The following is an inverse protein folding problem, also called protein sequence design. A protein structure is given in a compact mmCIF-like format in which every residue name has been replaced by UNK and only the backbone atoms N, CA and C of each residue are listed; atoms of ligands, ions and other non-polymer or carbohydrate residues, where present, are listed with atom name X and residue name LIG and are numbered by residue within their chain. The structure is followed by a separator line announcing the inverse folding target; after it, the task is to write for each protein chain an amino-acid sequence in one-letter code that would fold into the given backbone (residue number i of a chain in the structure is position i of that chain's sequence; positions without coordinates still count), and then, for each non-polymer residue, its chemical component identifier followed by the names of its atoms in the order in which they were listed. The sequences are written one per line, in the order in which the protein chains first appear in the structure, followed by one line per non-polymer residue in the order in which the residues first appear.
data_IF_660105204714
#
_entry.id   IF_660105204714
#
_cell.length_a   1.000
_cell.length_b   1.000
_cell.length_c   1.000
_cell.angle_alpha   90.00
_cell.angle_beta   90.00
_cell.angle_gamma   90.00
#
_symmetry.space_group_name_H-M   'P 1'
#
loop_
_entity.id
_entity.type
_entity.pdbx_description
1 polymer ?
2 non-polymer ?
3 non-polymer ?
4 non-polymer ?
5 water ?
#
# COMPACT_ATOMS: atom_id res chain seq x y z
N UNK A 2 -4.13 5.14 12.84
CA UNK A 2 -4.86 4.09 12.07
C UNK A 2 -3.89 3.21 11.28
N UNK A 3 -4.35 2.01 10.92
CA UNK A 3 -3.55 1.05 10.17
C UNK A 3 -4.12 0.78 8.79
N UNK A 4 -3.24 0.44 7.86
CA UNK A 4 -3.63 0.18 6.48
C UNK A 4 -2.73 -0.86 5.83
N UNK A 5 -3.00 -1.13 4.56
CA UNK A 5 -2.20 -2.04 3.76
C UNK A 5 -2.22 -1.49 2.34
N UNK A 6 -1.06 -1.44 1.71
CA UNK A 6 -0.95 -0.96 0.33
C UNK A 6 -0.09 -1.91 -0.49
N UNK A 7 -0.48 -2.10 -1.75
CA UNK A 7 0.21 -3.02 -2.66
C UNK A 7 1.22 -2.39 -3.61
N UNK A 8 2.28 -3.13 -3.90
CA UNK A 8 3.32 -2.68 -4.82
C UNK A 8 4.10 -3.87 -5.39
N UNK A 9 4.37 -3.83 -6.69
CA UNK A 9 5.16 -4.88 -7.32
C UNK A 9 6.60 -4.60 -6.91
N UNK A 10 7.26 -5.57 -6.27
CA UNK A 10 8.65 -5.40 -5.82
C UNK A 10 9.67 -5.00 -6.89
N UNK A 11 9.49 -5.47 -8.12
CA UNK A 11 10.44 -5.11 -9.17
C UNK A 11 10.32 -3.63 -9.50
N UNK A 12 9.18 -3.04 -9.15
CA UNK A 12 8.95 -1.63 -9.39
C UNK A 12 9.31 -0.83 -8.15
N UNK A 13 8.83 -1.28 -7.00
CA UNK A 13 9.12 -0.62 -5.73
C UNK A 13 8.91 -1.64 -4.62
N UNK A 14 10.00 -2.01 -3.96
CA UNK A 14 9.97 -3.01 -2.90
C UNK A 14 10.20 -2.41 -1.52
N UNK A 15 10.01 -3.23 -0.49
CA UNK A 15 10.23 -2.76 0.87
C UNK A 15 11.72 -2.45 1.04
N UNK A 16 12.56 -3.14 0.27
CA UNK A 16 14.01 -2.90 0.34
C UNK A 16 14.32 -1.50 -0.20
N UNK A 17 13.60 -1.10 -1.25
CA UNK A 17 13.80 0.22 -1.83
C UNK A 17 13.40 1.28 -0.81
N UNK A 18 12.30 1.03 -0.10
CA UNK A 18 11.83 1.99 0.90
C UNK A 18 12.83 2.08 2.04
N UNK A 19 13.40 0.94 2.43
CA UNK A 19 14.39 0.93 3.50
C UNK A 19 15.58 1.78 3.08
N UNK A 20 15.98 1.67 1.82
CA UNK A 20 17.10 2.43 1.28
C UNK A 20 16.81 3.92 1.21
N UNK A 21 15.67 4.27 0.62
CA UNK A 21 15.27 5.66 0.45
C UNK A 21 14.91 6.40 1.73
N UNK A 22 14.42 5.67 2.73
CA UNK A 22 14.04 6.31 3.98
C UNK A 22 12.63 6.84 3.85
N UNK A 23 12.40 7.66 2.82
CA UNK A 23 11.08 8.18 2.56
C UNK A 23 10.95 8.28 1.06
N UNK A 24 9.72 8.12 0.57
CA UNK A 24 9.46 8.15 -0.86
C UNK A 24 8.01 8.50 -1.15
N UNK A 25 7.70 8.68 -2.43
CA UNK A 25 6.34 9.00 -2.85
C UNK A 25 5.62 7.74 -3.29
N UNK A 26 4.39 7.57 -2.79
CA UNK A 26 3.56 6.44 -3.17
C UNK A 26 2.60 7.02 -4.19
N UNK A 27 2.67 6.54 -5.42
CA UNK A 27 1.79 7.06 -6.46
C UNK A 27 1.23 5.95 -7.32
N UNK A 28 0.60 6.33 -8.43
CA UNK A 28 0.06 5.33 -9.34
C UNK A 28 -1.17 4.57 -8.87
N UNK A 29 -1.86 5.09 -7.86
CA UNK A 29 -3.08 4.43 -7.39
C UNK A 29 -4.17 4.97 -8.31
N UNK A 30 -4.79 4.07 -9.07
CA UNK A 30 -5.80 4.46 -10.04
C UNK A 30 -7.14 3.75 -9.90
N UNK A 31 -7.56 3.56 -8.65
CA UNK A 31 -8.84 2.93 -8.34
C UNK A 31 -9.47 3.94 -7.38
N UNK A 32 -10.71 4.34 -7.65
CA UNK A 32 -11.36 5.33 -6.79
C UNK A 32 -11.53 4.93 -5.34
N UNK A 33 -11.88 3.67 -5.10
CA UNK A 33 -12.05 3.19 -3.73
C UNK A 33 -10.71 3.24 -2.99
N UNK A 34 -9.65 2.81 -3.68
CA UNK A 34 -8.31 2.81 -3.11
C UNK A 34 -7.85 4.25 -2.87
N UNK A 35 -8.13 5.12 -3.84
CA UNK A 35 -7.77 6.53 -3.74
C UNK A 35 -8.46 7.15 -2.54
N UNK A 36 -9.75 6.86 -2.38
CA UNK A 36 -10.49 7.44 -1.28
C UNK A 36 -9.91 7.02 0.07
N UNK A 37 -9.52 5.76 0.20
CA UNK A 37 -8.92 5.31 1.45
C UNK A 37 -7.59 6.05 1.64
N UNK A 38 -6.80 6.13 0.58
CA UNK A 38 -5.51 6.80 0.64
C UNK A 38 -5.66 8.24 1.14
N UNK A 39 -6.70 8.92 0.68
CA UNK A 39 -6.94 10.30 1.08
C UNK A 39 -7.30 10.45 2.56
N UNK A 40 -7.75 9.38 3.20
CA UNK A 40 -8.09 9.47 4.62
C UNK A 40 -6.94 9.09 5.54
N UNK A 41 -5.82 8.66 4.96
CA UNK A 41 -4.65 8.30 5.76
C UNK A 41 -4.10 9.57 6.40
N UNK A 42 -3.59 9.45 7.62
CA UNK A 42 -3.05 10.60 8.34
C UNK A 42 -1.58 10.39 8.67
N UNK A 43 -0.88 11.49 8.93
CA UNK A 43 0.54 11.43 9.28
C UNK A 43 0.69 10.56 10.52
N UNK A 44 1.63 9.61 10.47
CA UNK A 44 1.84 8.74 11.61
C UNK A 44 1.18 7.39 11.46
N UNK A 45 0.15 7.31 10.61
CA UNK A 45 -0.52 6.04 10.37
C UNK A 45 0.52 5.07 9.83
N UNK A 46 0.34 3.78 10.09
CA UNK A 46 1.27 2.78 9.60
C UNK A 46 0.55 1.86 8.62
N UNK A 47 1.31 1.23 7.74
CA UNK A 47 0.70 0.33 6.76
C UNK A 47 1.59 -0.85 6.45
N UNK A 48 0.96 -1.97 6.10
CA UNK A 48 1.71 -3.15 5.70
C UNK A 48 2.06 -2.98 4.24
N UNK A 49 3.33 -3.20 3.92
CA UNK A 49 3.84 -3.10 2.56
C UNK A 49 3.67 -4.49 1.94
N UNK A 50 2.70 -4.62 1.04
CA UNK A 50 2.41 -5.90 0.41
C UNK A 50 3.00 -6.01 -1.00
N UNK A 51 3.81 -7.05 -1.20
CA UNK A 51 4.44 -7.30 -2.50
C UNK A 51 3.46 -8.05 -3.39
N UNK A 52 3.12 -7.43 -4.52
CA UNK A 52 2.17 -8.01 -5.47
C UNK A 52 2.82 -8.38 -6.80
N UNK A 53 2.15 -9.24 -7.57
CA UNK A 53 2.65 -9.68 -8.87
C UNK A 53 4.13 -10.05 -8.83
N UNK A 54 4.46 -11.05 -8.02
CA UNK A 54 5.84 -11.48 -7.88
C UNK A 54 5.89 -12.95 -7.46
N UNK A 55 7.08 -13.56 -7.45
CA UNK A 55 7.20 -14.97 -7.07
C UNK A 55 6.81 -15.28 -5.62
N UNK A 56 6.95 -14.29 -4.74
CA UNK A 56 6.61 -14.49 -3.34
C UNK A 56 5.72 -13.36 -2.83
N UNK A 57 4.45 -13.33 -3.26
CA UNK A 57 3.51 -12.29 -2.84
C UNK A 57 3.15 -12.37 -1.36
N UNK A 58 2.96 -11.22 -0.74
CA UNK A 58 2.61 -11.21 0.67
C UNK A 58 3.12 -9.97 1.36
N UNK A 59 2.85 -9.87 2.66
CA UNK A 59 3.30 -8.72 3.43
C UNK A 59 4.80 -8.82 3.66
N UNK A 60 5.53 -7.83 3.17
CA UNK A 60 6.99 -7.82 3.26
C UNK A 60 7.58 -6.88 4.30
N UNK A 61 6.76 -6.00 4.85
CA UNK A 61 7.25 -5.07 5.85
C UNK A 61 6.22 -4.05 6.28
N UNK A 62 6.69 -3.00 6.93
CA UNK A 62 5.84 -1.94 7.44
C UNK A 62 6.36 -0.56 7.05
N UNK A 63 5.44 0.35 6.74
CA UNK A 63 5.80 1.71 6.39
C UNK A 63 4.92 2.66 7.18
N UNK A 64 5.17 3.96 7.09
CA UNK A 64 4.37 4.94 7.80
C UNK A 64 4.08 6.12 6.89
N UNK A 65 3.02 6.86 7.20
CA UNK A 65 2.67 8.01 6.38
C UNK A 65 3.39 9.25 6.90
N UNK A 66 4.16 9.89 6.03
CA UNK A 66 4.89 11.08 6.45
C UNK A 66 4.26 12.37 5.94
N UNK A 67 3.56 12.29 4.81
CA UNK A 67 2.88 13.46 4.26
C UNK A 67 1.54 12.99 3.68
N UNK A 68 0.46 13.64 4.08
CA UNK A 68 -0.87 13.26 3.61
C UNK A 68 -1.07 13.53 2.12
N UNK A 69 -2.15 12.97 1.59
CA UNK A 69 -2.50 13.06 0.18
C UNK A 69 -2.43 14.41 -0.53
N UNK A 70 -1.88 14.37 -1.73
CA UNK A 70 -1.77 15.55 -2.57
C UNK A 70 -1.92 15.10 -4.02
N UNK A 71 -2.24 16.02 -4.93
CA UNK A 71 -2.41 15.64 -6.34
C UNK A 71 -1.23 14.84 -6.87
N UNK A 72 -1.53 13.68 -7.45
CA UNK A 72 -0.52 12.77 -7.97
C UNK A 72 0.16 13.31 -9.23
N UNK A 73 1.43 13.73 -9.12
CA UNK A 73 2.15 14.27 -10.27
C UNK A 73 2.31 13.31 -11.45
N UNK A 74 2.27 12.01 -11.19
CA UNK A 74 2.43 11.04 -12.28
C UNK A 74 1.26 11.06 -13.26
N UNK A 75 0.08 11.48 -12.80
CA UNK A 75 -1.08 11.53 -13.68
C UNK A 75 -0.88 12.52 -14.81
N UNK A 76 -0.08 13.56 -14.56
CA UNK A 76 0.18 14.59 -15.56
C UNK A 76 1.45 14.35 -16.36
N UNK A 77 2.12 13.24 -16.10
CA UNK A 77 3.36 12.91 -16.80
C UNK A 77 3.16 11.89 -17.91
N UNK A 78 3.18 12.35 -19.18
CA UNK A 78 2.99 11.46 -20.33
C UNK A 78 3.98 10.29 -20.37
N UNK A 79 5.13 10.47 -19.73
CA UNK A 79 6.16 9.44 -19.71
C UNK A 79 5.97 8.43 -18.59
N UNK A 80 5.03 8.71 -17.69
CA UNK A 80 4.74 7.82 -16.58
C UNK A 80 3.77 6.73 -16.99
N UNK A 81 3.96 5.53 -16.45
CA UNK A 81 3.06 4.43 -16.76
C UNK A 81 1.69 4.71 -16.15
N UNK A 82 1.62 5.68 -15.25
CA UNK A 82 0.35 6.02 -14.61
C UNK A 82 -0.22 7.33 -15.12
N UNK A 83 0.20 7.70 -16.32
CA UNK A 83 -0.29 8.90 -16.95
C UNK A 83 -1.80 8.74 -17.13
N UNK A 84 -2.54 9.84 -16.99
CA UNK A 84 -3.99 9.85 -17.19
C UNK A 84 -4.25 11.09 -18.03
N UNK A 85 -4.40 10.90 -19.33
CA UNK A 85 -4.62 12.02 -20.26
C UNK A 85 -5.83 12.88 -19.91
N UNK A 86 -6.76 12.31 -19.14
CA UNK A 86 -7.96 13.05 -18.75
C UNK A 86 -7.69 14.00 -17.59
N UNK A 87 -6.55 13.85 -16.94
CA UNK A 87 -6.21 14.70 -15.80
C UNK A 87 -5.53 16.00 -16.24
N UNK A 88 -5.77 17.06 -15.48
CA UNK A 88 -5.17 18.36 -15.76
C UNK A 88 -4.63 18.92 -14.45
N UNK A 89 -3.77 19.93 -14.54
CA UNK A 89 -3.19 20.54 -13.36
C UNK A 89 -4.26 21.09 -12.43
N UNK A 90 -5.34 21.60 -13.02
CA UNK A 90 -6.45 22.17 -12.25
C UNK A 90 -7.50 21.12 -11.89
N UNK A 91 -7.45 19.98 -12.57
CA UNK A 91 -8.40 18.91 -12.32
C UNK A 91 -7.72 17.56 -12.37
N UNK A 92 -7.13 17.17 -11.25
CA UNK A 92 -6.43 15.89 -11.14
C UNK A 92 -7.25 14.98 -10.23
N UNK A 93 -7.79 13.89 -10.79
CA UNK A 93 -8.61 12.96 -9.99
C UNK A 93 -7.83 12.04 -9.07
N UNK A 94 -6.50 12.05 -9.17
CA UNK A 94 -5.69 11.15 -8.37
C UNK A 94 -4.82 11.79 -7.30
N UNK A 95 -4.54 11.02 -6.25
CA UNK A 95 -3.73 11.48 -5.14
C UNK A 95 -2.59 10.55 -4.79
N UNK A 96 -1.47 11.14 -4.40
CA UNK A 96 -0.29 10.39 -3.99
C UNK A 96 0.00 10.88 -2.58
N UNK A 97 0.98 10.27 -1.93
CA UNK A 97 1.36 10.71 -0.60
C UNK A 97 2.78 10.24 -0.34
N UNK A 98 3.40 10.78 0.70
CA UNK A 98 4.76 10.37 1.02
C UNK A 98 4.76 9.39 2.17
N UNK A 99 5.58 8.36 2.06
CA UNK A 99 5.68 7.33 3.08
C UNK A 99 7.12 7.19 3.59
N UNK A 100 7.25 6.57 4.75
CA UNK A 100 8.57 6.37 5.33
C UNK A 100 8.77 4.93 5.78
N UNK A 101 10.03 4.51 5.88
CA UNK A 101 10.34 3.15 6.29
C UNK A 101 10.14 2.92 7.78
N UNK A 102 9.60 1.75 8.12
CA UNK A 102 9.40 1.38 9.51
C UNK A 102 10.10 0.06 9.79
N UNK A 103 9.79 -0.98 9.02
CA UNK A 103 10.42 -2.27 9.25
C UNK A 103 10.36 -3.19 8.04
N UNK A 104 11.30 -4.13 7.97
CA UNK A 104 11.33 -5.08 6.87
C UNK A 104 11.36 -6.48 7.49
N UNK A 105 10.51 -7.36 6.98
CA UNK A 105 10.43 -8.72 7.50
C UNK A 105 11.52 -9.62 6.93
N UNK A 106 12.04 -10.51 7.76
CA UNK A 106 13.06 -11.44 7.32
C UNK A 106 12.40 -12.42 6.36
N UNK A 107 11.14 -12.73 6.64
CA UNK A 107 10.37 -13.65 5.82
C UNK A 107 9.02 -13.04 5.47
N UNK A 108 8.69 -13.04 4.18
CA UNK A 108 7.43 -12.49 3.72
C UNK A 108 6.26 -13.34 4.22
N UNK A 109 5.16 -12.69 4.59
CA UNK A 109 3.97 -13.39 5.05
C UNK A 109 3.12 -13.62 3.81
N UNK A 110 3.23 -14.83 3.25
CA UNK A 110 2.50 -15.17 2.04
C UNK A 110 1.00 -14.99 2.06
N UNK A 111 0.44 -14.70 0.90
CA UNK A 111 -0.99 -14.51 0.75
C UNK A 111 -1.75 -15.76 1.21
N UNK A 112 -1.28 -16.92 0.77
CA UNK A 112 -1.94 -18.16 1.16
C UNK A 112 -1.95 -18.36 2.66
N UNK A 113 -0.84 -17.98 3.30
CA UNK A 113 -0.69 -18.10 4.74
C UNK A 113 -1.67 -17.17 5.46
N UNK A 114 -1.83 -15.96 4.93
CA UNK A 114 -2.74 -14.99 5.53
C UNK A 114 -4.19 -15.45 5.39
N UNK A 115 -4.51 -16.11 4.28
CA UNK A 115 -5.87 -16.59 4.05
C UNK A 115 -6.26 -17.70 5.03
N UNK A 116 -5.26 -18.30 5.68
CA UNK A 116 -5.52 -19.36 6.64
C UNK A 116 -5.87 -18.80 8.02
N UNK A 117 -5.78 -17.48 8.18
CA UNK A 117 -6.07 -16.84 9.45
C UNK A 117 -7.52 -16.40 9.58
N UNK A 118 -8.24 -17.00 10.52
CA UNK A 118 -9.64 -16.66 10.73
C UNK A 118 -9.82 -15.20 11.13
N UNK A 119 -8.86 -14.66 11.87
CA UNK A 119 -8.93 -13.27 12.31
C UNK A 119 -8.82 -12.26 11.17
N UNK A 120 -8.43 -12.73 9.99
CA UNK A 120 -8.29 -11.84 8.85
C UNK A 120 -9.37 -12.08 7.79
N UNK A 121 -10.40 -12.84 8.13
CA UNK A 121 -11.45 -13.13 7.16
C UNK A 121 -12.15 -11.89 6.61
N UNK A 122 -12.15 -10.81 7.39
CA UNK A 122 -12.80 -9.56 6.97
C UNK A 122 -11.85 -8.61 6.25
N UNK A 123 -10.61 -9.03 6.06
CA UNK A 123 -9.63 -8.19 5.37
C UNK A 123 -9.86 -8.32 3.87
N UNK A 124 -10.07 -7.20 3.16
CA UNK A 124 -10.31 -7.25 1.72
C UNK A 124 -9.29 -8.09 0.95
N UNK A 125 -8.03 -8.04 1.39
CA UNK A 125 -6.95 -8.78 0.75
C UNK A 125 -7.24 -10.26 0.55
N UNK A 126 -7.93 -10.86 1.51
CA UNK A 126 -8.24 -12.29 1.44
C UNK A 126 -9.65 -12.60 0.96
N UNK A 127 -10.38 -11.58 0.53
CA UNK A 127 -11.74 -11.79 0.06
C UNK A 127 -11.77 -12.01 -1.45
N UNK A 128 -12.41 -13.09 -1.87
CA UNK A 128 -12.50 -13.43 -3.28
C UNK A 128 -13.12 -12.29 -4.10
N UNK A 129 -12.53 -12.03 -5.26
CA UNK A 129 -13.03 -10.98 -6.13
C UNK A 129 -12.54 -9.59 -5.77
N UNK A 130 -11.76 -9.49 -4.70
CA UNK A 130 -11.24 -8.20 -4.27
C UNK A 130 -10.04 -7.77 -5.10
N UNK A 131 -10.06 -6.52 -5.55
CA UNK A 131 -8.98 -5.96 -6.34
C UNK A 131 -8.58 -4.59 -5.80
N UNK A 132 -8.78 -4.41 -4.50
CA UNK A 132 -8.45 -3.17 -3.82
C UNK A 132 -6.96 -3.19 -3.47
N UNK A 133 -6.23 -2.15 -3.87
CA UNK A 133 -4.79 -2.05 -3.63
C UNK A 133 -4.42 -1.26 -2.37
N UNK A 134 -5.38 -0.50 -1.85
CA UNK A 134 -5.18 0.28 -0.63
C UNK A 134 -6.40 -0.01 0.24
N UNK A 135 -6.17 -0.45 1.47
CA UNK A 135 -7.26 -0.83 2.35
C UNK A 135 -6.99 -0.58 3.81
N UNK A 136 -8.05 -0.44 4.61
CA UNK A 136 -7.88 -0.21 6.04
C UNK A 136 -7.58 -1.56 6.70
N UNK A 137 -6.95 -1.52 7.86
CA UNK A 137 -6.62 -2.72 8.62
C UNK A 137 -7.03 -2.39 10.05
N UNK A 138 -7.86 -3.23 10.66
CA UNK A 138 -8.31 -2.98 12.03
C UNK A 138 -7.18 -3.24 13.01
N UNK A 139 -7.33 -2.73 14.22
CA UNK A 139 -6.31 -2.92 15.25
C UNK A 139 -6.14 -4.41 15.52
N UNK A 140 -7.25 -5.16 15.47
CA UNK A 140 -7.21 -6.59 15.72
C UNK A 140 -6.47 -7.32 14.61
N UNK A 141 -6.73 -6.93 13.36
CA UNK A 141 -6.07 -7.57 12.23
C UNK A 141 -4.58 -7.25 12.26
N UNK A 142 -4.25 -6.01 12.60
CA UNK A 142 -2.86 -5.58 12.66
C UNK A 142 -2.10 -6.40 13.69
N UNK A 143 -2.66 -6.52 14.89
CA UNK A 143 -2.02 -7.29 15.95
C UNK A 143 -1.87 -8.75 15.55
N UNK A 144 -2.88 -9.29 14.87
CA UNK A 144 -2.84 -10.68 14.43
C UNK A 144 -1.70 -10.92 13.45
N UNK A 145 -1.51 -9.98 12.53
CA UNK A 145 -0.45 -10.12 11.54
C UNK A 145 0.93 -9.98 12.19
N UNK A 146 1.06 -9.05 13.13
CA UNK A 146 2.34 -8.87 13.81
C UNK A 146 2.70 -10.16 14.56
N UNK A 147 1.70 -10.80 15.16
CA UNK A 147 1.92 -12.03 15.90
C UNK A 147 2.37 -13.15 14.96
N UNK A 148 1.92 -13.11 13.71
CA UNK A 148 2.30 -14.12 12.73
C UNK A 148 3.79 -14.05 12.41
N UNK A 149 4.38 -12.88 12.59
CA UNK A 149 5.81 -12.71 12.32
C UNK A 149 6.61 -13.68 13.18
N UNK A 150 6.34 -13.67 14.49
CA UNK A 150 7.04 -14.55 15.42
C UNK A 150 6.87 -16.01 15.04
X LIG B 1 -1.75 -0.30 -7.24
X LIG B 1 -2.35 0.67 -6.29
X LIG B 1 -1.26 -1.55 -6.57
X LIG B 1 4.86 3.54 -5.71
X LIG B 1 3.03 1.87 -7.15
X LIG B 1 -0.39 0.43 -8.21
X LIG B 1 -2.90 -0.60 -8.13
X LIG B 1 0.84 0.56 -7.34
X LIG B 1 1.71 1.62 -7.95
X LIG B 1 2.80 2.23 -5.70
X LIG B 1 4.15 2.46 -5.03
X LIG B 1 5.12 3.22 -7.10
X LIG B 1 3.81 2.95 -7.87
X LIG C 1 -9.47 -4.87 -12.68
X LIG C 1 -8.31 -5.35 -11.98
X LIG C 1 -9.48 -3.39 -13.06
X LIG C 1 -10.05 -2.51 -12.08
X LIG D 1 -1.16 -9.59 -7.07
X LIG D 1 -2.46 -9.34 -6.48
X LIG D 1 -2.67 -10.30 -5.35
X LIG D 1 -1.78 -11.10 -4.54
X LIG D 1 -3.45 -9.46 -7.63
X LIG D 1 -4.83 -9.21 -7.27
X LIG D 1 -2.38 -7.97 -5.91
X LIG D 1 -2.17 -6.59 -6.68
#
# INVERSE_FOLDING_TARGET
XAYWLMKSEPDEFSISDLQRLGKARWDGVRNYQARNFLRTMAEGDEFFFYHSSCPEPGIAGIGKIVKTAYPDPTALDPDSHYHDAKATTEKNPWSALDIGFVDIFKNVLGLGYLKQQSQLEQLPLVQKGSRLSVMPVTAEQWAAILALRLEHHHHHH
MPO S1 O1 O2 O4 N1 C1 O3 C2 C3 C4 C5 C6 C7
EDO C1 O1 C2 O2
144 C1 N C2 O2 C3 O3 C4 O4
#
